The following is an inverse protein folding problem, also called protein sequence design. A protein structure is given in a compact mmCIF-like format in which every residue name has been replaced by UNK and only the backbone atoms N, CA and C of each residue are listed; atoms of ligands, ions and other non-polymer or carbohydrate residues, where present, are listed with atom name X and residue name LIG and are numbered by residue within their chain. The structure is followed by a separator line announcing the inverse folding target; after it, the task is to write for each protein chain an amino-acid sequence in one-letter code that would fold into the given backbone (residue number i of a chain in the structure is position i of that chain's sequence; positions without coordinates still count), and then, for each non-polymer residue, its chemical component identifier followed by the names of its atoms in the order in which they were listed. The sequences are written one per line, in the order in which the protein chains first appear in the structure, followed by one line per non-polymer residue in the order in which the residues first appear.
data_IF_106158961562
#
_entry.id   IF_106158961562
#
_cell.length_a   1.000
_cell.length_b   1.000
_cell.length_c   1.000
_cell.angle_alpha   90.00
_cell.angle_beta   90.00
_cell.angle_gamma   90.00
#
_symmetry.space_group_name_H-M   'P 1'
#
loop_
_entity.id
_entity.type
_entity.pdbx_description
1 polymer ?
#
# COMPACT_ATOMS: atom_id res chain seq x y z
N UNK A 1 -6.72 -6.65 14.87
CA UNK A 1 -5.48 -6.27 15.53
C UNK A 1 -4.86 -5.51 14.76
N UNK A 2 -4.07 -4.76 15.76
CA UNK A 2 -2.96 -3.77 14.90
C UNK A 2 -1.61 -4.93 14.44
N UNK A 3 -0.99 -4.12 13.24
CA UNK A 3 0.06 -5.04 12.74
C UNK A 3 1.30 -4.43 13.86
N UNK A 4 2.50 -5.38 13.23
CA UNK A 4 3.63 -5.06 13.45
C UNK A 4 4.22 -3.66 12.68
N UNK A 5 5.06 -2.18 13.20
CA UNK A 5 5.03 -1.57 12.26
C UNK A 5 6.28 -2.12 11.18
N UNK A 6 5.35 -1.81 9.94
CA UNK A 6 6.36 -1.77 8.40
C UNK A 6 7.08 -0.66 7.66
N UNK A 7 7.22 -1.13 6.79
CA UNK A 7 8.29 -0.20 6.24
C UNK A 7 8.24 -1.13 4.74
N UNK A 8 7.53 -0.56 3.44
CA UNK A 8 7.41 -1.34 2.48
C UNK A 8 7.07 -0.83 1.02
N UNK A 9 7.34 -1.38 0.25
CA UNK A 9 6.94 -0.36 -1.70
C UNK A 9 5.50 -1.89 -1.84
N UNK A 10 4.57 -1.16 -2.07
CA UNK A 10 3.21 -2.33 -3.06
C UNK A 10 3.21 -2.58 -4.48
N UNK A 11 3.55 -3.28 -4.76
CA UNK A 11 3.70 -3.31 -6.14
C UNK A 11 2.42 -4.26 -6.97
N UNK A 12 2.38 -4.18 -8.01
CA UNK A 12 1.75 -5.22 -8.56
C UNK A 12 2.19 -6.25 -8.95
N UNK A 13 1.71 -7.85 -8.60
CA UNK A 13 2.13 -8.35 -9.37
C UNK A 13 2.81 -8.34 -10.26
N UNK A 14 3.76 -9.07 -10.98
CA UNK A 14 4.11 -9.32 -12.52
C UNK A 14 3.27 -10.18 -13.08
N UNK A 15 2.52 -10.17 -13.89
CA UNK A 15 1.79 -10.29 -14.82
C UNK A 15 2.57 -11.56 -15.64
N UNK A 16 3.61 -11.30 -16.02
CA UNK A 16 5.06 -12.27 -16.82
C UNK A 16 6.10 -12.44 -15.93
N UNK A 17 6.95 -13.33 -15.78
CA UNK A 17 8.55 -13.23 -14.70
C UNK A 17 9.40 -12.54 -15.34
N UNK A 18 9.01 -12.08 -16.64
CA UNK A 18 9.92 -11.28 -17.22
C UNK A 18 9.77 -9.30 -17.48
N UNK A 19 8.90 -9.16 -16.97
CA UNK A 19 8.57 -7.64 -16.75
C UNK A 19 9.14 -7.41 -15.87
N UNK A 20 10.28 -6.49 -16.22
CA UNK A 20 11.24 -6.39 -15.34
C UNK A 20 10.52 -4.85 -14.43
N UNK A 21 9.34 -4.08 -14.80
CA UNK A 21 8.95 -2.97 -13.94
C UNK A 21 7.22 -3.25 -14.18
N UNK A 22 6.66 -3.96 -13.23
CA UNK A 22 5.06 -4.22 -13.52
C UNK A 22 4.45 -2.98 -12.69
N UNK A 23 3.70 -2.16 -13.45
CA UNK A 23 2.88 -1.02 -12.98
C UNK A 23 1.30 -1.29 -12.99
N UNK A 24 0.83 -0.62 -12.04
CA UNK A 24 -1.06 -0.57 -11.90
C UNK A 24 -1.46 0.07 -13.02
N UNK A 25 -3.10 -0.60 -13.79
CA UNK A 25 -3.73 -0.08 -14.49
C UNK A 25 -3.81 1.43 -14.14
N UNK A 26 -3.80 1.48 -13.24
CA UNK A 26 -4.27 3.01 -12.31
C UNK A 26 -2.88 4.40 -12.16
N UNK A 27 -3.67 5.30 -12.76
CA UNK A 27 -2.67 6.66 -13.09
C UNK A 27 -2.61 7.19 -11.30
N UNK A 28 -1.15 8.37 -11.07
CA UNK A 28 -0.87 8.68 -10.01
C UNK A 28 -2.19 9.52 -9.52
N UNK A 29 -2.51 10.01 -10.49
CA UNK A 29 -3.95 10.81 -10.11
C UNK A 29 -5.10 10.27 -9.60
N UNK A 30 -5.61 9.02 -10.21
CA UNK A 30 -6.71 8.36 -9.98
C UNK A 30 -6.19 8.05 -8.62
N UNK A 31 -5.34 7.34 -8.29
CA UNK A 31 -5.20 6.63 -6.53
C UNK A 31 -4.88 7.97 -5.64
N UNK A 32 -3.97 9.04 -6.13
CA UNK A 32 -4.27 10.15 -5.29
C UNK A 32 -5.56 10.59 -4.75
N UNK A 33 -6.66 10.86 -5.86
CA UNK A 33 -7.94 11.21 -5.57
C UNK A 33 -8.37 10.24 -4.95
N UNK A 34 -8.64 8.71 -5.04
CA UNK A 34 -9.44 7.48 -3.86
C UNK A 34 -8.31 7.87 -2.96
N UNK A 35 -7.10 7.62 -2.28
CA UNK A 35 -7.02 8.45 -1.26
C UNK A 35 -7.14 9.59 -0.41
N UNK A 36 -7.74 10.45 -1.31
CA UNK A 36 -8.14 12.09 -0.11
C UNK A 36 -10.08 11.40 -0.12
N UNK A 37 -10.29 10.70 -0.63
CA UNK A 37 -11.62 10.28 -0.13
C UNK A 37 -11.73 9.45 1.10
N UNK A 38 -10.55 8.91 1.33
CA UNK A 38 -10.63 7.98 2.93
C UNK A 38 -10.64 9.36 4.36
N UNK A 39 -11.70 8.90 5.03
CA UNK A 39 -11.58 9.57 5.96
C UNK A 39 -10.08 9.58 7.22
N UNK A 40 -9.70 10.58 7.32
CA UNK A 40 -8.43 11.39 8.25
C UNK A 40 -7.73 11.22 7.22
N UNK A 41 -7.55 10.88 6.18
CA UNK A 41 -6.32 11.13 5.42
C UNK A 41 -5.93 12.27 4.63
N UNK A 42 -4.73 12.81 4.83
CA UNK A 42 -4.15 13.97 4.20
C UNK A 42 -3.21 13.73 3.08
N UNK A 43 -3.15 13.79 1.69
CA UNK A 43 -2.43 13.89 0.34
C UNK A 43 -2.09 15.13 0.14
N UNK A 44 -0.89 15.18 -0.35
CA UNK A 44 -0.13 16.36 -0.64
C UNK A 44 0.01 16.13 -2.20
N UNK A 45 0.19 17.02 -2.90
CA UNK A 45 -0.24 17.30 -4.34
C UNK A 45 1.23 16.45 -5.21
N UNK A 46 2.05 16.36 -4.23
CA UNK A 46 3.28 15.73 -4.41
C UNK A 46 3.31 13.86 -4.28
N UNK A 47 2.02 13.64 -4.09
CA UNK A 47 1.91 12.23 -3.46
C UNK A 47 2.53 11.62 -2.17
N UNK A 48 3.01 12.31 -1.14
CA UNK A 48 3.01 12.75 -0.16
C UNK A 48 1.50 12.60 0.71
N UNK A 49 1.23 11.26 1.87
CA UNK A 49 0.41 11.54 2.68
C UNK A 49 -0.09 10.72 3.93
N UNK A 50 -0.43 11.37 4.96
CA UNK A 50 -0.91 10.77 6.20
C UNK A 50 -1.89 10.46 6.16
N UNK A 51 -1.78 8.78 6.67
CA UNK A 51 -3.14 8.96 7.03
C UNK A 51 -3.55 7.85 8.75
N UNK A 52 -4.44 8.59 9.72
CA UNK A 52 -4.47 8.86 10.82
C UNK A 52 -5.38 7.73 11.64
N UNK A 53 -5.32 6.86 12.65
CA UNK A 53 -6.74 6.39 13.49
C UNK A 53 -7.77 7.58 13.29
N UNK A 54 -9.02 6.94 13.40
CA UNK A 54 -10.48 8.11 13.44
C UNK A 54 -10.45 7.71 15.01
N UNK A 55 -10.48 6.93 15.84
CA UNK A 55 -10.40 6.10 17.05
C UNK A 55 -9.92 5.10 17.60
N UNK A 56 -10.04 4.53 18.64
CA UNK A 56 -9.54 3.57 19.43
C UNK A 56 -7.86 3.17 19.52
N UNK A 57 -7.36 2.08 19.31
CA UNK A 57 -5.84 2.23 19.59
C UNK A 57 -5.05 3.28 18.55
N UNK A 58 -3.85 3.53 18.76
CA UNK A 58 -3.20 4.83 17.83
C UNK A 58 -2.28 3.97 16.42
N UNK A 59 -2.68 4.33 15.21
CA UNK A 59 -2.14 4.02 14.47
C UNK A 59 -2.27 5.05 13.50
N UNK A 60 -0.77 5.27 12.69
CA UNK A 60 -0.70 5.86 11.58
C UNK A 60 0.59 5.07 10.15
N UNK A 61 -0.08 5.44 9.18
CA UNK A 61 0.94 5.35 7.94
C UNK A 61 1.31 6.25 7.81
N UNK A 62 2.35 6.92 7.19
CA UNK A 62 2.90 7.70 5.89
C UNK A 62 2.97 6.89 4.75
N UNK A 63 2.98 7.54 3.63
CA UNK A 63 3.23 6.94 2.58
C UNK A 63 3.43 7.98 1.14
N UNK A 64 4.18 7.42 0.21
CA UNK A 64 4.54 8.15 -1.33
C UNK A 64 4.03 7.22 -2.18
N UNK A 65 3.28 8.44 -3.24
CA UNK A 65 3.09 7.42 -4.86
C UNK A 65 4.04 7.71 -5.53
N UNK A 66 4.77 6.64 -6.05
CA UNK A 66 5.71 6.80 -7.39
C UNK A 66 4.93 6.49 -8.18
N UNK A 67 5.34 6.98 -9.67
CA UNK A 67 4.42 7.09 -11.07
C UNK A 67 5.34 6.93 -11.99
N UNK A 68 5.24 7.02 -13.59
CA UNK A 68 6.07 7.16 -14.28
C UNK A 68 5.42 6.19 -15.62
N UNK A 69 5.79 7.00 -16.79
CA UNK A 69 4.93 6.42 -18.47
C UNK A 69 3.23 6.50 -17.92
N UNK A 70 3.21 7.83 -17.34
CA UNK A 70 1.67 7.81 -16.81
C UNK A 70 0.69 6.78 -16.25
N UNK A 71 1.24 6.17 -15.48
CA UNK A 71 0.92 4.93 -14.69
C UNK A 71 1.58 4.72 -13.32
N UNK A 72 0.92 4.22 -11.92
CA UNK A 72 1.31 4.18 -10.58
C UNK A 72 2.37 3.00 -10.60
N UNK A 73 3.65 2.82 -10.73
CA UNK A 73 4.44 2.49 -10.14
C UNK A 73 4.58 1.57 -8.77
N UNK A 74 4.41 1.95 -7.73
CA UNK A 74 4.44 1.67 -6.78
C UNK A 74 4.20 2.37 -5.72
N UNK A 75 3.37 2.10 -4.09
CA UNK A 75 3.22 2.85 -3.24
C UNK A 75 4.42 2.53 -2.12
N UNK A 76 5.04 3.70 -1.54
CA UNK A 76 5.64 3.23 -0.53
C UNK A 76 4.69 3.40 0.86
N UNK A 77 4.83 2.50 1.69
CA UNK A 77 4.51 3.05 2.97
C UNK A 77 4.98 2.44 4.33
N UNK A 78 5.16 3.26 5.65
CA UNK A 78 5.77 3.13 6.77
C UNK A 78 4.48 3.02 8.07
N UNK A 79 4.60 2.47 8.81
CA UNK A 79 3.96 3.04 9.57
C UNK A 79 3.08 1.30 10.53
N UNK A 80 1.87 1.40 11.12
CA UNK A 80 0.69 0.53 11.51
C UNK A 80 -0.28 0.71 11.20
N UNK A 81 -1.39 -0.25 11.44
CA UNK A 81 -2.66 -0.32 10.97
C UNK A 81 -3.30 -1.58 11.71
N UNK A 82 -4.25 -1.26 11.50
CA UNK A 82 -5.67 -2.63 11.63
C UNK A 82 -5.48 -3.45 10.27
N UNK A 83 -5.65 -4.51 10.34
CA UNK A 83 -5.59 -5.06 8.57
C UNK A 83 -7.18 -4.62 8.11
N UNK A 84 -7.85 -4.49 8.37
CA UNK A 84 -9.41 -3.85 7.84
C UNK A 84 -9.01 -2.14 6.98
N UNK A 85 -8.17 -1.55 7.72
CA UNK A 85 -7.62 -0.42 7.37
C UNK A 85 -6.67 -0.53 5.89
N UNK A 86 -5.51 -1.25 6.62
CA UNK A 86 -4.83 -1.83 5.49
C UNK A 86 -5.68 -2.53 4.27
N UNK A 87 -6.79 -2.84 4.18
CA UNK A 87 -7.55 -3.47 3.00
C UNK A 87 -8.26 -2.22 2.23
N UNK A 88 -8.55 -1.17 2.88
CA UNK A 88 -9.09 -0.23 2.09
C UNK A 88 -8.04 0.63 1.60
N UNK A 89 -6.99 0.71 1.66
CA UNK A 89 -6.00 1.60 1.33
C UNK A 89 -5.66 0.74 0.02
N UNK A 90 -4.90 -0.57 -0.01
CA UNK A 90 -5.06 -1.57 -0.52
C UNK A 90 -6.26 -1.46 -1.74
N UNK A 91 -7.20 -1.37 -1.35
CA UNK A 91 -8.69 -1.34 -2.15
C UNK A 91 -8.26 -0.51 -3.47
N UNK A 92 -7.83 1.21 -3.12
CA UNK A 92 -7.25 2.07 -4.00
C UNK A 92 -6.54 1.78 -4.89
N UNK A 93 -5.61 0.85 -4.99
CA UNK A 93 -5.23 0.13 -5.67
C UNK A 93 -5.71 -0.92 -6.90
N UNK A 94 -6.94 -0.99 -6.65
CA UNK A 94 -7.18 -2.18 -7.36
C UNK A 94 -7.29 -3.67 -6.63
N UNK A 95 -6.75 -3.46 -5.38
CA UNK A 95 -7.02 -4.96 -4.61
C UNK A 95 -8.78 -5.48 -4.48
N UNK A 96 -8.83 -6.65 -4.47
CA UNK A 96 -8.03 -7.93 -4.44
C UNK A 96 -8.00 -8.10 -6.11
N UNK A 97 -8.70 -7.29 -6.77
CA UNK A 97 -8.79 -8.38 -8.39
C UNK A 97 -7.24 -7.73 -9.35
N UNK A 98 -6.57 -6.82 -8.60
CA UNK A 98 -5.06 -6.79 -8.74
C UNK A 98 -4.39 -7.16 -7.95
N UNK A 99 -3.41 -8.55 -7.87
CA UNK A 99 -2.46 -9.17 -6.85
C UNK A 99 -1.38 -8.43 -6.77
N UNK A 100 -1.55 -8.43 -5.48
CA UNK A 100 -0.07 -7.51 -4.87
C UNK A 100 1.33 -8.32 -4.79
N UNK A 101 2.62 -7.79 -4.90
CA UNK A 101 3.72 -8.25 -4.49
C UNK A 101 4.12 -7.27 -2.94
N UNK A 102 4.73 -7.40 -2.38
CA UNK A 102 5.22 -6.45 -1.01
C UNK A 102 7.16 -6.96 -0.92
N UNK A 103 7.68 -5.45 -1.24
CA UNK A 103 8.91 -4.94 -0.80
C UNK A 103 9.32 -4.83 0.78
N UNK A 104 9.58 -5.54 1.09
CA UNK A 104 10.54 -4.74 2.67
C UNK A 104 11.84 -3.86 2.12
N UNK A 105 11.52 -2.46 2.39
CA UNK A 105 12.17 -1.75 1.94
C UNK A 105 13.81 -1.77 2.66
N UNK A 106 14.26 -2.45 4.02
CA UNK A 106 15.06 -2.53 4.70
C UNK A 106 15.76 -3.70 4.37
N UNK A 107 14.98 -5.06 4.37
CA UNK A 107 15.33 -6.05 4.07
C UNK A 107 15.65 -6.26 2.86
N UNK A 108 15.20 -5.46 1.75
CA UNK A 108 14.86 -6.17 0.22
C UNK A 108 14.86 -7.39 -0.38
N UNK A 109 13.77 -7.67 0.73
CA UNK A 109 12.59 -8.43 0.83
C UNK A 109 11.94 -8.73 -0.29
N UNK A 110 11.25 -9.31 -1.36
CA UNK A 110 9.65 -9.41 -2.09
C UNK A 110 9.36 -10.78 -1.05
N UNK A 111 8.16 -10.84 -1.29
CA UNK A 111 7.04 -11.76 -0.81
C UNK A 111 5.42 -11.27 -1.56
N UNK A 112 4.58 -12.24 -1.24
CA UNK A 112 3.39 -12.00 -1.82
C UNK A 112 3.06 -11.41 -0.60
N UNK A 113 1.82 -10.68 -0.72
CA UNK A 113 0.69 -10.14 -0.15
C UNK A 113 0.13 -10.47 1.02
N UNK A 114 -0.08 -12.16 0.87
CA UNK A 114 -0.66 -12.72 2.02
C UNK A 114 0.47 -12.95 2.85
N UNK A 115 1.77 -13.24 2.61
CA UNK A 115 2.67 -13.84 3.41
C UNK A 115 3.30 -12.50 4.20
N UNK A 116 3.06 -11.26 3.44
CA UNK A 116 3.17 -10.21 4.14
C UNK A 116 2.50 -10.03 5.41
N UNK A 117 1.59 -10.16 5.19
CA UNK A 117 -0.09 -10.74 6.01
C UNK A 117 0.27 -10.89 7.44
N UNK A 118 0.80 -12.38 7.23
CA UNK A 118 1.41 -13.04 8.76
C UNK A 118 2.63 -12.50 9.05
N UNK A 119 3.32 -12.11 8.19
CA UNK A 119 4.68 -11.28 8.82
C UNK A 119 4.77 -10.57 9.91
N UNK A 120 3.34 -9.40 9.38
CA UNK A 120 3.11 -8.51 10.41
C UNK A 120 2.04 -8.61 11.43
N UNK A 121 1.59 -9.81 11.51
CA UNK A 121 0.85 -10.13 12.70
C UNK A 121 -0.64 -10.10 12.34
N UNK A 122 -0.69 -10.23 11.10
CA UNK A 122 -2.67 -10.15 10.59
C UNK A 122 -2.60 -11.57 10.28
N UNK A 123 -3.31 -12.38 10.88
CA UNK A 123 -3.87 -13.84 10.84
C UNK A 123 -5.07 -13.67 10.12
N UNK A 124 -5.61 -14.44 9.01
CA UNK A 124 -6.63 -14.73 8.60
C UNK A 124 -6.99 -15.28 9.79
N UNK A 125 -8.75 -15.53 9.91
CA UNK A 125 -9.93 -15.17 10.54
C UNK A 125 -10.37 -16.77 9.74
#
# INVERSE_FOLDING_TARGET
MLSTAFHVHILPRPADADDPRPMFARTFEQVAEALSELPRMFVEPDGSFVWVAAAGPAWQIDGVLYDGAGRLWYMELKGCCPQQEFDRLLSVLGWPETPLTVQLVREAEMMEEPEFRRRVGWNDL
#
